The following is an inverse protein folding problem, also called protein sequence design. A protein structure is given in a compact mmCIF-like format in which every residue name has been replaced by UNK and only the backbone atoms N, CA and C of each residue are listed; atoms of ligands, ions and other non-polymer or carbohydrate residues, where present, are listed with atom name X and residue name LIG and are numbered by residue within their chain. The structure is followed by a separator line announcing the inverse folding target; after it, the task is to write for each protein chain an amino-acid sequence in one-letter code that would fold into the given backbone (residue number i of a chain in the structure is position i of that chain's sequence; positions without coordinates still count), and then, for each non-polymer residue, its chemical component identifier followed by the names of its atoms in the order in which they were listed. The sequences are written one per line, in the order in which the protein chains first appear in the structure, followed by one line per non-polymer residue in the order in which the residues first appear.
data_IF_704858415683
#
_entry.id   IF_704858415683
#
_cell.length_a   1.000
_cell.length_b   1.000
_cell.length_c   1.000
_cell.angle_alpha   90.00
_cell.angle_beta   90.00
_cell.angle_gamma   90.00
#
_symmetry.space_group_name_H-M   'P 1'
#
loop_
_entity.id
_entity.type
_entity.pdbx_description
1 polymer ?
#
# COMPACT_ATOMS: atom_id res chain seq x y z
N UNK A 1 -0.85 -6.89 27.88
CA UNK A 1 -1.74 -6.23 28.72
C UNK A 1 -1.62 -6.51 30.52
N UNK A 2 -1.07 -7.51 31.23
CA UNK A 2 -0.96 -7.53 32.00
C UNK A 2 -0.57 -6.88 33.23
N UNK A 3 0.40 -6.13 32.42
CA UNK A 3 1.46 -5.00 32.69
C UNK A 3 1.15 -3.64 32.59
N UNK A 4 0.21 -3.41 31.30
CA UNK A 4 0.03 -2.32 31.19
C UNK A 4 -1.44 -1.60 30.63
N UNK A 5 -2.55 -2.56 31.44
CA UNK A 5 -3.54 -1.98 31.12
C UNK A 5 -4.59 -2.45 30.28
N UNK A 6 -5.83 -2.17 30.18
CA UNK A 6 -6.36 -2.81 28.98
C UNK A 6 -6.15 -1.96 27.72
N UNK A 7 -6.09 -2.61 26.81
CA UNK A 7 -6.68 -2.27 25.40
C UNK A 7 -7.08 -1.43 25.18
N UNK A 8 -8.62 -1.22 25.68
CA UNK A 8 -9.11 0.34 25.60
C UNK A 8 -8.86 1.48 26.21
N UNK A 9 -8.07 1.23 27.47
CA UNK A 9 -7.53 2.25 28.72
C UNK A 9 -6.12 2.95 27.18
N UNK A 10 -4.96 1.63 26.90
CA UNK A 10 -4.25 2.29 26.05
C UNK A 10 -4.76 2.62 24.63
N UNK A 11 -5.54 2.23 24.07
CA UNK A 11 -6.30 3.03 22.61
C UNK A 11 -6.87 4.86 23.26
N UNK A 12 -7.38 4.56 24.15
CA UNK A 12 -7.89 5.98 24.48
C UNK A 12 -6.65 6.49 24.99
N UNK A 13 -5.13 6.09 25.88
CA UNK A 13 -4.13 7.40 26.07
C UNK A 13 -3.96 7.64 25.33
N UNK A 14 -3.38 6.37 24.04
CA UNK A 14 -2.59 7.14 22.94
C UNK A 14 -3.41 7.96 21.46
N UNK A 15 -4.66 7.85 21.68
CA UNK A 15 -5.62 9.01 21.03
C UNK A 15 -5.14 10.24 21.36
N UNK A 16 -5.37 9.93 22.67
CA UNK A 16 -5.41 11.50 23.16
C UNK A 16 -4.11 11.94 23.04
N UNK A 17 -2.75 11.29 23.36
CA UNK A 17 -1.36 11.56 23.44
C UNK A 17 -0.96 11.86 21.69
N UNK A 18 -2.12 11.40 20.51
CA UNK A 18 -1.74 11.79 19.56
C UNK A 18 -2.42 13.02 18.78
N UNK A 19 -3.42 13.87 19.58
CA UNK A 19 -4.28 15.04 19.49
C UNK A 19 -3.44 16.08 20.55
N UNK A 20 -2.63 15.73 21.08
CA UNK A 20 -2.15 16.57 21.95
C UNK A 20 -0.79 17.32 21.04
N UNK A 21 -0.06 16.42 20.68
CA UNK A 21 0.80 16.57 19.99
C UNK A 21 1.02 16.52 17.99
N UNK A 22 0.13 16.23 17.53
CA UNK A 22 0.17 16.29 16.08
C UNK A 22 -0.67 17.25 15.63
N UNK A 23 -0.27 18.37 15.14
CA UNK A 23 -1.33 18.96 14.18
C UNK A 23 -2.49 18.78 13.57
N UNK A 24 -3.25 17.96 14.61
CA UNK A 24 -4.63 17.34 14.03
C UNK A 24 -5.89 18.25 14.65
N UNK A 25 -6.84 18.75 13.84
CA UNK A 25 -8.26 18.98 14.01
C UNK A 25 -8.59 17.83 14.34
N UNK A 26 -9.36 17.85 15.27
CA UNK A 26 -10.29 17.21 15.97
C UNK A 26 -11.33 17.74 15.58
N UNK A 27 -11.96 17.08 14.07
CA UNK A 27 -13.23 17.16 13.28
C UNK A 27 -14.19 17.25 14.60
N UNK A 28 -14.90 18.37 14.73
CA UNK A 28 -16.05 18.55 15.75
C UNK A 28 -17.44 18.36 15.10
N UNK A 29 -17.82 17.42 14.14
CA UNK A 29 -19.09 17.31 13.30
C UNK A 29 -19.61 16.45 14.27
N UNK A 30 -20.98 16.54 14.48
CA UNK A 30 -21.95 15.76 15.29
C UNK A 30 -21.80 14.25 15.38
N UNK A 31 -20.61 13.60 15.16
CA UNK A 31 -20.67 12.28 15.13
C UNK A 31 -19.69 11.59 15.80
N UNK A 32 -18.51 12.44 16.19
CA UNK A 32 -17.34 12.29 16.93
C UNK A 32 -16.40 11.85 16.24
N UNK A 33 -14.78 11.76 16.92
CA UNK A 33 -13.49 12.22 16.14
C UNK A 33 -13.51 11.02 15.29
N UNK A 34 -12.86 11.14 14.08
CA UNK A 34 -12.58 10.62 13.15
C UNK A 34 -10.83 10.74 12.82
N UNK A 35 -9.84 10.38 12.22
CA UNK A 35 -8.62 10.25 11.42
C UNK A 35 -9.06 10.56 10.05
N UNK A 36 -9.83 9.51 9.29
CA UNK A 36 -10.16 9.62 7.83
C UNK A 36 -10.41 11.11 7.06
N UNK A 37 -9.62 11.21 5.93
CA UNK A 37 -10.06 13.01 6.04
C UNK A 37 -9.74 13.08 4.50
N UNK A 38 -9.65 14.77 3.51
CA UNK A 38 -9.51 14.18 2.57
C UNK A 38 -9.30 16.28 2.43
N UNK A 39 -8.35 16.04 1.36
CA UNK A 39 -7.63 17.80 1.20
C UNK A 39 -7.35 18.14 -0.53
N UNK A 40 -8.08 18.91 -0.53
CA UNK A 40 -8.25 19.47 -2.09
C UNK A 40 -7.04 20.08 -2.51
N UNK A 41 -6.59 20.34 -3.29
CA UNK A 41 -5.29 20.88 -4.00
C UNK A 41 -5.76 21.82 -5.20
N UNK A 42 -6.87 23.01 -5.81
CA UNK A 42 -6.92 23.16 -6.56
C UNK A 42 -7.94 22.25 -7.57
N UNK A 43 -7.98 21.91 -8.95
CA UNK A 43 -7.89 21.03 -9.86
C UNK A 43 -7.16 20.16 -10.13
N UNK A 44 -6.05 20.14 -9.61
CA UNK A 44 -5.35 19.50 -9.88
C UNK A 44 -5.41 17.93 -9.02
N UNK A 45 -5.11 17.95 -7.62
CA UNK A 45 -5.09 16.50 -6.81
C UNK A 45 -6.24 16.81 -5.73
N UNK A 46 -6.59 15.79 -5.39
CA UNK A 46 -7.44 15.09 -3.82
C UNK A 46 -6.47 14.30 -3.20
N UNK A 47 -6.19 15.10 -2.31
CA UNK A 47 -5.24 13.45 -0.83
C UNK A 47 -6.35 13.04 -0.14
N UNK A 48 -6.47 11.78 -0.50
CA UNK A 48 -7.38 11.42 0.26
C UNK A 48 -7.03 10.72 1.10
N UNK A 49 -7.06 10.53 3.04
CA UNK A 49 -6.27 9.57 3.50
C UNK A 49 -7.38 9.02 4.59
N UNK A 50 -7.81 7.54 4.41
CA UNK A 50 -8.11 6.36 5.22
C UNK A 50 -7.83 6.31 6.69
N UNK A 51 -8.51 5.79 7.52
CA UNK A 51 -7.78 5.37 8.74
C UNK A 51 -7.84 3.55 8.71
N UNK A 52 -6.64 2.86 8.19
CA UNK A 52 -6.84 1.69 8.32
C UNK A 52 -6.59 0.96 9.62
N UNK A 53 -7.00 1.23 10.71
CA UNK A 53 -6.40 0.73 12.04
C UNK A 53 -7.63 0.67 12.97
N UNK A 54 -8.10 1.96 13.12
CA UNK A 54 -9.36 2.28 14.06
C UNK A 54 -10.80 1.15 13.72
N UNK A 55 -11.06 0.92 12.43
CA UNK A 55 -12.12 0.03 12.56
C UNK A 55 -11.79 -1.15 11.28
N UNK A 56 -10.93 -1.21 11.57
CA UNK A 56 -10.58 -2.89 10.60
C UNK A 56 -10.87 -4.35 11.40
N UNK A 57 -11.43 -5.06 10.87
CA UNK A 57 -11.92 -6.26 11.64
C UNK A 57 -10.18 -6.79 11.69
N UNK A 58 -10.34 -7.75 12.76
CA UNK A 58 -9.00 -8.64 12.86
C UNK A 58 -8.64 -9.73 11.89
N UNK A 59 -6.90 -9.73 11.49
CA UNK A 59 -6.47 -10.22 10.79
C UNK A 59 -6.60 -11.91 10.52
N UNK A 60 -6.76 -12.81 9.63
CA UNK A 60 -7.40 -14.00 9.38
C UNK A 60 -6.99 -14.21 8.00
N UNK A 61 -5.86 -14.96 7.99
CA UNK A 61 -5.79 -16.01 6.91
C UNK A 61 -6.65 -16.96 6.33
N UNK A 62 -7.51 -17.10 7.02
CA UNK A 62 -8.52 -18.08 6.39
C UNK A 62 -10.01 -17.03 5.98
N UNK A 63 -10.23 -15.77 5.57
CA UNK A 63 -10.82 -14.74 5.58
C UNK A 63 -10.35 -13.50 4.62
N UNK A 64 -9.34 -13.87 4.31
CA UNK A 64 -8.90 -13.27 2.54
C UNK A 64 -9.50 -12.81 1.91
N UNK A 65 -10.76 -13.79 1.34
CA UNK A 65 -11.50 -13.68 0.14
C UNK A 65 -12.76 -13.29 1.00
N UNK A 66 -13.32 -13.65 1.95
CA UNK A 66 -14.61 -13.32 2.82
C UNK A 66 -15.04 -11.62 2.33
N UNK A 67 -15.87 -11.56 1.86
CA UNK A 67 -16.50 -10.18 1.43
C UNK A 67 -16.98 -9.13 2.77
N UNK A 68 -17.34 -9.77 3.97
CA UNK A 68 -17.82 -9.17 5.35
C UNK A 68 -16.39 -9.29 5.64
N UNK A 69 -15.17 -9.15 5.86
CA UNK A 69 -13.99 -8.77 6.36
C UNK A 69 -13.62 -7.31 5.63
N UNK A 70 -12.92 -6.17 6.47
CA UNK A 70 -12.94 -4.63 5.74
C UNK A 70 -11.79 -4.39 6.75
N UNK A 71 -10.66 -3.49 5.86
CA UNK A 71 -9.48 -2.93 6.93
C UNK A 71 -10.06 -1.50 6.72
N UNK A 72 -11.14 -0.72 6.53
CA UNK A 72 -12.12 0.28 6.42
C UNK A 72 -13.20 0.30 7.90
N UNK A 73 -13.79 -0.90 7.50
CA UNK A 73 -15.36 -0.41 8.24
C UNK A 73 -16.23 -0.07 7.01
N UNK A 74 -17.42 -0.33 7.13
CA UNK A 74 -18.70 0.10 6.30
C UNK A 74 -19.19 1.38 6.05
N UNK A 75 -18.67 2.30 6.75
CA UNK A 75 -19.04 3.60 6.81
C UNK A 75 -18.07 4.53 6.09
N UNK A 76 -16.37 4.26 6.10
CA UNK A 76 -15.12 4.75 5.98
C UNK A 76 -14.87 3.88 4.36
N UNK A 77 -15.51 3.03 4.23
CA UNK A 77 -15.53 2.24 3.15
C UNK A 77 -16.27 3.08 2.03
N UNK A 78 -17.87 3.17 2.44
CA UNK A 78 -18.57 3.92 1.80
C UNK A 78 -18.35 5.48 1.62
N UNK A 79 -17.32 6.24 2.32
CA UNK A 79 -16.72 7.43 2.30
C UNK A 79 -15.51 7.45 1.49
N UNK A 80 -14.73 6.54 1.52
CA UNK A 80 -13.16 6.38 0.57
C UNK A 80 -14.03 6.41 -0.80
N UNK A 81 -15.02 5.23 -0.84
CA UNK A 81 -15.60 4.60 -2.33
C UNK A 81 -16.31 6.01 -2.83
N UNK A 82 -16.74 6.60 -2.40
CA UNK A 82 -17.34 8.10 -2.72
C UNK A 82 -16.31 9.25 -2.99
N UNK A 83 -15.24 9.68 -2.04
CA UNK A 83 -13.88 10.17 -2.39
C UNK A 83 -13.31 10.11 -3.31
N UNK A 84 -12.81 8.89 -4.01
CA UNK A 84 -12.79 8.27 -5.05
C UNK A 84 -13.05 8.26 -6.28
N UNK A 85 -14.35 8.32 -6.63
CA UNK A 85 -15.17 8.06 -7.68
C UNK A 85 -16.13 9.28 -8.02
N UNK A 86 -16.70 10.18 -7.12
CA UNK A 86 -17.03 11.45 -7.14
C UNK A 86 -16.02 12.64 -7.45
N UNK A 87 -14.69 11.91 -7.15
CA UNK A 87 -13.69 13.21 -7.23
C UNK A 87 -13.38 13.86 -8.61
N UNK A 88 -13.89 15.60 -8.76
CA UNK A 88 -13.62 16.25 -9.63
C UNK A 88 -12.12 16.74 -10.21
N UNK A 89 -11.21 16.38 -9.30
CA UNK A 89 -9.79 16.50 -9.51
C UNK A 89 -9.24 15.53 -10.26
N UNK A 90 -8.09 16.08 -11.36
CA UNK A 90 -7.02 15.90 -12.02
C UNK A 90 -6.36 14.65 -11.25
N UNK A 91 -6.43 14.13 -10.24
CA UNK A 91 -5.77 13.04 -9.76
C UNK A 91 -6.34 12.91 -8.55
N UNK A 92 -6.48 11.63 -8.01
CA UNK A 92 -6.99 11.48 -6.43
C UNK A 92 -5.48 10.20 -6.11
N UNK A 93 -4.80 10.60 -4.75
CA UNK A 93 -4.10 10.59 -4.55
C UNK A 93 -4.79 9.85 -2.93
N UNK A 94 -4.51 8.36 -2.46
CA UNK A 94 -4.74 7.96 -1.42
C UNK A 94 -3.55 7.67 -0.42
N UNK A 95 -3.24 8.11 0.19
CA UNK A 95 -2.23 8.63 1.88
C UNK A 95 -2.78 6.81 1.89
N UNK A 96 -2.46 5.49 1.84
CA UNK A 96 -2.61 4.55 2.76
C UNK A 96 -1.74 4.35 3.61
N UNK A 97 -2.40 3.40 4.93
CA UNK A 97 -0.65 3.39 6.11
C UNK A 97 0.03 2.00 5.44
N UNK A 98 -0.58 1.03 4.78
CA UNK A 98 -0.25 -0.49 4.74
C UNK A 98 -0.42 -0.30 2.94
N UNK A 99 0.72 -1.32 1.78
CA UNK A 99 0.32 -1.67 0.75
C UNK A 99 -1.22 -2.14 0.83
N UNK A 100 -1.30 -1.82 -0.61
CA UNK A 100 -2.57 -1.90 -1.48
C UNK A 100 -2.10 -3.75 -2.43
N UNK A 101 -1.02 -3.21 -3.17
CA UNK A 101 -0.66 -4.11 -3.90
C UNK A 101 -0.40 -5.50 -3.41
N UNK A 102 -1.15 -6.52 -4.56
CA UNK A 102 -0.87 -7.99 -3.99
C UNK A 102 0.73 -8.31 -3.96
N UNK A 103 0.90 -9.04 -2.42
CA UNK A 103 2.06 -9.65 -2.17
C UNK A 103 1.78 -11.01 -2.19
N UNK A 104 2.01 -11.53 -2.87
CA UNK A 104 1.19 -12.82 -2.79
C UNK A 104 2.30 -14.09 -3.41
N UNK A 105 2.19 -15.44 -2.60
CA UNK A 105 2.82 -16.74 -2.91
C UNK A 105 1.69 -16.94 -4.32
N UNK A 106 1.90 -17.08 -5.83
CA UNK A 106 0.98 -17.36 -6.78
C UNK A 106 0.68 -19.03 -6.99
N UNK A 107 -0.23 -19.23 -6.76
CA UNK A 107 -0.97 -21.04 -7.05
C UNK A 107 -0.79 -21.27 -8.26
N UNK A 108 -0.66 -20.59 -9.22
CA UNK A 108 -0.15 -20.69 -11.01
C UNK A 108 -0.28 -19.58 -11.20
N UNK A 109 0.90 -19.94 -12.26
CA UNK A 109 1.29 -18.53 -13.66
C UNK A 109 0.21 -19.01 -15.28
N UNK A 110 -0.43 -19.58 -14.91
CA UNK A 110 -1.44 -19.79 -15.93
C UNK A 110 -2.85 -19.25 -15.45
N UNK A 111 -4.01 -18.46 -15.84
CA UNK A 111 -4.94 -17.50 -15.55
C UNK A 111 -6.11 -18.94 -15.17
N UNK A 112 -6.28 -19.57 -16.45
CA UNK A 112 -7.44 -20.58 -16.26
C UNK A 112 -7.22 -21.71 -15.51
N UNK A 113 -5.64 -22.36 -14.98
CA UNK A 113 -5.43 -22.82 -13.54
C UNK A 113 -5.71 -22.31 -12.50
N UNK A 114 -5.21 -21.12 -12.32
CA UNK A 114 -5.39 -20.02 -11.19
C UNK A 114 -7.30 -20.37 -10.64
N UNK A 115 -8.06 -19.63 -11.68
CA UNK A 115 -9.54 -19.74 -11.59
C UNK A 115 -10.14 -21.03 -11.18
N UNK A 116 -9.03 -22.09 -11.88
CA UNK A 116 -10.07 -24.10 -11.15
C UNK A 116 -9.70 -23.86 -10.03
N UNK A 117 -8.41 -23.70 -9.50
CA UNK A 117 -7.51 -23.93 -8.39
C UNK A 117 -8.67 -23.08 -6.96
N UNK A 118 -9.13 -21.60 -7.43
CA UNK A 118 -10.25 -21.12 -6.77
C UNK A 118 -11.07 -21.49 -6.49
N UNK A 119 -12.45 -21.90 -8.09
CA UNK A 119 -13.55 -22.43 -7.62
C UNK A 119 -12.98 -23.63 -7.26
N UNK A 120 -12.70 -24.69 -7.27
CA UNK A 120 -12.91 -26.05 -6.94
C UNK A 120 -12.23 -26.53 -5.60
N UNK A 121 -11.02 -25.42 -5.04
CA UNK A 121 -10.58 -26.21 -3.98
C UNK A 121 -10.46 -24.84 -3.13
N UNK A 122 -10.95 -23.92 -3.71
CA UNK A 122 -11.31 -22.76 -2.21
C UNK A 122 -9.80 -21.79 -2.50
N UNK A 123 -8.78 -21.91 -2.75
CA UNK A 123 -7.64 -21.33 -2.67
C UNK A 123 -7.95 -19.84 -2.94
N UNK A 124 -7.08 -18.60 -2.38
CA UNK A 124 -7.26 -17.34 -2.53
C UNK A 124 -7.16 -16.89 -3.96
N UNK A 125 -8.22 -15.85 -4.12
CA UNK A 125 -8.05 -15.51 -5.56
C UNK A 125 -6.88 -15.00 -6.03
N UNK A 126 -6.19 -13.71 -4.99
CA UNK A 126 -5.21 -13.15 -5.55
C UNK A 126 -3.79 -14.00 -5.42
N UNK A 127 -3.99 -15.16 -4.96
CA UNK A 127 -2.48 -15.89 -4.15
C UNK A 127 -2.46 -15.80 -2.73
N UNK A 128 -1.82 -16.68 -2.39
CA UNK A 128 -1.50 -16.81 -1.08
C UNK A 128 -0.33 -15.89 -0.03
N UNK A 129 -1.37 -14.80 0.51
CA UNK A 129 -0.88 -13.51 1.08
C UNK A 129 0.15 -13.59 1.79
N UNK A 130 1.56 -13.13 1.79
CA UNK A 130 2.60 -13.15 2.72
C UNK A 130 2.72 -12.17 3.78
N UNK A 131 1.63 -11.34 3.76
CA UNK A 131 1.39 -10.16 4.90
C UNK A 131 -0.05 -9.84 5.18
N UNK A 132 -0.89 -10.80 5.94
CA UNK A 132 -2.22 -10.40 6.09
C UNK A 132 -2.39 -9.42 7.02
N UNK A 133 -1.50 -8.37 7.66
CA UNK A 133 -1.85 -6.85 8.07
C UNK A 133 -2.15 -5.80 6.86
N UNK A 134 -1.32 -6.39 6.20
CA UNK A 134 -1.56 -4.91 5.30
C UNK A 134 -2.69 -5.48 3.94
N UNK A 135 -3.11 -4.89 3.26
CA UNK A 135 -4.64 -4.94 2.05
C UNK A 135 -4.56 -6.30 1.79
N UNK A 136 -3.52 -6.99 1.77
CA UNK A 136 -3.51 -8.59 1.43
C UNK A 136 -4.38 -9.58 2.06
N UNK A 137 -4.55 -9.25 3.57
CA UNK A 137 -5.77 -9.81 4.79
C UNK A 137 -6.88 -9.64 4.04
N UNK A 138 -7.46 -8.76 3.47
CA UNK A 138 -8.55 -7.80 2.84
C UNK A 138 -8.90 -7.79 2.21
N UNK A 139 -8.55 -8.83 0.99
CA UNK A 139 -8.44 -9.03 -0.64
C UNK A 139 -10.03 -8.75 -1.35
N UNK A 140 -10.81 -9.15 -0.36
CA UNK A 140 -12.00 -9.03 -1.28
C UNK A 140 -12.61 -7.58 -1.22
N UNK A 141 -12.48 -6.58 -0.03
CA UNK A 141 -12.48 -5.27 -0.04
C UNK A 141 -11.65 -4.49 -0.85
N UNK A 142 -10.34 -4.94 -0.83
CA UNK A 142 -9.49 -4.00 -2.06
C UNK A 142 -10.02 -4.01 -3.54
N UNK A 143 -10.31 -5.43 -3.89
CA UNK A 143 -10.96 -5.79 -5.10
C UNK A 143 -12.37 -4.93 -5.44
N UNK A 144 -13.04 -4.95 -4.45
CA UNK A 144 -14.21 -4.54 -4.49
C UNK A 144 -13.69 -2.78 -4.12
N UNK A 145 -12.64 -2.24 -3.88
CA UNK A 145 -12.41 -0.30 -4.11
C UNK A 145 -11.99 -0.55 -5.40
N UNK A 146 -10.91 -1.45 -6.08
CA UNK A 146 -10.61 -1.29 -7.89
C UNK A 146 -11.46 -1.56 -8.11
N UNK A 147 -12.48 -1.93 -8.53
CA UNK A 147 -13.69 -2.10 -9.44
C UNK A 147 -14.42 -1.13 -9.22
N UNK A 148 -15.06 -0.30 -8.12
CA UNK A 148 -15.59 1.08 -7.76
C UNK A 148 -14.54 2.00 -8.33
N UNK A 149 -13.18 1.67 -9.02
CA UNK A 149 -12.53 3.16 -9.40
C UNK A 149 -12.69 2.37 -11.02
N UNK A 150 -12.31 1.64 -11.34
CA UNK A 150 -12.28 1.10 -12.50
C UNK A 150 -13.91 1.68 -13.32
N UNK A 151 -15.06 1.44 -12.95
CA UNK A 151 -16.26 1.57 -13.20
C UNK A 151 -16.85 2.78 -13.46
N UNK A 152 -16.18 3.61 -12.18
CA UNK A 152 -16.61 4.91 -12.57
C UNK A 152 -15.20 5.48 -13.61
N UNK A 153 -14.76 5.16 -14.12
CA UNK A 153 -13.69 5.08 -15.18
C UNK A 153 -12.76 6.22 -14.57
N UNK A 154 -12.35 6.35 -13.35
CA UNK A 154 -10.82 6.78 -12.91
C UNK A 154 -9.57 6.17 -12.97
N UNK A 155 -8.98 6.67 -13.88
CA UNK A 155 -7.64 6.86 -14.97
C UNK A 155 -6.40 7.50 -13.95
N UNK A 156 -7.17 8.28 -13.06
CA UNK A 156 -5.68 9.15 -12.20
C UNK A 156 -5.54 8.48 -10.82
N UNK A 157 -5.57 7.22 -10.58
CA UNK A 157 -5.55 7.09 -9.17
C UNK A 157 -4.16 6.58 -8.51
N UNK A 158 -3.57 6.95 -7.73
CA UNK A 158 -2.31 6.83 -7.12
C UNK A 158 -2.29 6.28 -5.66
N UNK A 159 -1.79 5.15 -5.49
CA UNK A 159 -1.41 5.42 -3.95
C UNK A 159 -0.05 5.67 -3.07
N UNK A 160 -0.23 6.11 -2.74
CA UNK A 160 1.14 6.33 -1.09
C UNK A 160 1.28 5.61 0.20
N UNK A 161 2.22 4.56 0.29
CA UNK A 161 2.27 3.92 1.13
C UNK A 161 3.66 3.61 2.05
N UNK A 162 3.23 2.99 3.24
CA UNK A 162 4.77 2.84 4.26
C UNK A 162 4.58 1.45 4.95
N UNK A 163 4.39 1.76 6.26
CA UNK A 163 4.77 0.44 6.99
C UNK A 163 5.61 -0.88 6.89
N UNK A 164 6.06 -1.29 5.12
CA UNK A 164 7.01 -2.54 5.17
C UNK A 164 8.18 -1.94 5.58
N UNK A 165 8.52 -1.21 5.87
CA UNK A 165 10.24 -0.64 5.63
C UNK A 165 11.38 -0.79 5.09
N UNK A 166 10.40 -1.07 3.55
CA UNK A 166 10.95 -0.80 2.19
C UNK A 166 10.33 -0.49 0.87
N UNK A 167 11.14 -0.42 0.00
CA UNK A 167 10.93 0.71 -1.31
C UNK A 167 10.05 0.40 -2.59
N UNK A 168 8.75 0.56 -2.85
CA UNK A 168 8.18 -0.26 -3.66
C UNK A 168 7.48 0.51 -4.78
N UNK A 169 7.87 0.13 -6.24
CA UNK A 169 6.66 0.97 -7.50
C UNK A 169 6.16 -0.09 -7.97
N UNK A 170 4.64 -0.02 -7.94
CA UNK A 170 3.79 -0.99 -8.29
C UNK A 170 2.58 -0.83 -8.93
N UNK A 171 2.20 -1.37 -10.36
CA UNK A 171 0.42 -1.13 -10.94
C UNK A 171 -0.31 -2.43 -9.92
N UNK A 172 -1.65 -1.98 -9.57
CA UNK A 172 -2.83 -2.41 -9.11
C UNK A 172 -3.60 -2.82 -10.50
N UNK A 173 -3.44 -3.75 -10.67
CA UNK A 173 -4.56 -4.85 -11.81
C UNK A 173 -5.89 -4.85 -10.88
N UNK A 174 -6.90 -5.12 -11.60
CA UNK A 174 -7.78 -5.39 -11.28
C UNK A 174 -8.32 -6.81 -11.35
N UNK A 175 -7.28 -7.45 -11.89
CA UNK A 175 -7.15 -9.02 -11.82
C UNK A 175 -6.13 -9.76 -11.17
N UNK A 176 -5.08 -10.12 -11.00
CA UNK A 176 -3.90 -10.40 -10.77
C UNK A 176 -3.70 -11.68 -11.59
N UNK A 177 -4.26 -12.60 -11.84
CA UNK A 177 -4.57 -13.59 -12.29
C UNK A 177 -4.09 -13.88 -13.94
N UNK A 178 -5.01 -12.53 -14.13
CA UNK A 178 -4.88 -12.24 -16.05
C UNK A 178 -4.53 -11.08 -16.36
N UNK A 179 -3.23 -10.27 -15.16
CA UNK A 179 -2.06 -9.45 -15.40
C UNK A 179 -1.60 -9.28 -16.40
N UNK A 180 -1.92 -8.54 -17.98
CA UNK A 180 -1.55 -8.27 -18.62
C UNK A 180 -1.66 -9.87 -19.86
N UNK A 181 -2.48 -10.85 -19.47
CA UNK A 181 -3.02 -11.44 -20.86
C UNK A 181 -4.09 -10.70 -21.62
N UNK A 182 -5.17 -10.02 -20.67
CA UNK A 182 -6.62 -9.86 -21.32
C UNK A 182 -7.26 -8.08 -20.53
N UNK A 183 -7.89 -7.88 -20.90
CA UNK A 183 -8.46 -6.45 -20.01
C UNK A 183 -8.75 -6.79 -18.74
N UNK A 184 -8.79 -7.91 -18.33
CA UNK A 184 -10.05 -8.20 -16.92
C UNK A 184 -8.50 -8.05 -16.11
N UNK A 185 -7.01 -8.78 -16.26
CA UNK A 185 -6.26 -7.88 -15.60
C UNK A 185 -5.72 -6.58 -15.84
N UNK A 186 -6.49 -5.44 -16.72
CA UNK A 186 -5.84 -4.28 -16.72
C UNK A 186 -5.62 -3.71 -15.38
N UNK A 187 -4.36 -2.70 -15.54
CA UNK A 187 -3.89 -1.95 -14.06
C UNK A 187 -5.57 -0.74 -14.31
N UNK A 188 -5.40 -0.50 -13.07
CA UNK A 188 -6.81 0.50 -12.60
C UNK A 188 -6.13 1.58 -11.70
N UNK A 189 -4.91 0.86 -11.17
CA UNK A 189 -3.95 2.16 -10.42
C UNK A 189 -2.73 2.29 -9.78
N UNK A 190 -2.20 3.01 -9.57
CA UNK A 190 -0.24 3.11 -9.07
C UNK A 190 -0.42 3.35 -7.96
N UNK A 191 0.52 2.36 -6.91
CA UNK A 191 0.96 2.50 -6.16
C UNK A 191 2.93 2.73 -5.78
N UNK A 192 2.85 3.82 -5.11
CA UNK A 192 4.08 4.10 -4.90
C UNK A 192 4.12 4.27 -2.99
N UNK A 193 5.08 2.86 -2.82
CA UNK A 193 5.47 2.49 -1.22
C UNK A 193 6.92 2.98 -0.85
N UNK A 194 7.10 3.82 0.49
CA UNK A 194 7.94 4.58 0.90
C UNK A 194 9.03 4.07 1.75
N UNK A 195 10.19 3.96 1.88
CA UNK A 195 10.61 2.86 2.88
C UNK A 195 10.24 3.59 4.69
N UNK A 196 10.65 3.23 5.25
CA UNK A 196 11.29 3.41 6.63
C UNK A 196 12.54 4.58 6.88
N UNK A 197 11.99 5.60 7.59
CA UNK A 197 12.88 6.90 8.21
C UNK A 197 13.77 6.27 8.90
N UNK A 198 13.52 5.22 9.88
CA UNK A 198 14.85 4.46 10.57
C UNK A 198 14.69 3.06 11.19
N UNK A 199 13.12 2.95 11.06
CA UNK A 199 12.59 1.81 11.65
C UNK A 199 13.14 0.24 10.88
N UNK A 200 13.70 -0.89 11.26
CA UNK A 200 14.23 -1.60 10.33
C UNK A 200 13.43 -2.47 9.51
N UNK A 201 14.74 -2.46 8.31
CA UNK A 201 14.21 -2.80 6.99
C UNK A 201 14.70 -4.50 7.05
N UNK A 202 13.75 -5.30 5.99
CA UNK A 202 13.82 -6.87 5.84
C UNK A 202 15.25 -7.05 6.03
N UNK A 203 16.62 -6.26 5.61
CA UNK A 203 17.89 -6.38 5.61
C UNK A 203 18.71 -6.25 6.96
N UNK A 204 17.99 -5.16 8.35
CA UNK A 204 18.56 -4.67 9.70
C UNK A 204 17.97 -6.25 10.14
N UNK A 205 16.82 -6.59 9.45
CA UNK A 205 15.98 -7.59 10.74
C UNK A 205 17.25 -9.13 10.26
N UNK A 206 17.82 -8.94 9.24
CA UNK A 206 18.24 -10.51 9.13
C UNK A 206 20.22 -10.33 9.28
N UNK A 207 20.29 -9.09 8.83
CA UNK A 207 21.84 -8.74 9.01
C UNK A 207 22.03 -8.68 10.25
N UNK A 208 21.35 -9.32 11.35
CA UNK A 208 21.80 -8.91 12.73
C UNK A 208 23.59 -9.01 12.94
N UNK A 209 24.12 -9.43 12.30
CA UNK A 209 25.94 -8.96 12.80
C UNK A 209 26.31 -9.30 11.44
N UNK A 210 27.65 -8.95 11.00
CA UNK A 210 28.67 -8.63 10.16
C UNK A 210 29.00 -9.97 9.32
N UNK A 211 28.82 -11.47 10.05
CA UNK A 211 29.07 -12.16 9.25
C UNK A 211 28.10 -12.48 8.13
N UNK A 212 26.76 -11.73 8.86
CA UNK A 212 25.24 -12.22 8.03
C UNK A 212 25.10 -11.09 6.99
N UNK A 213 25.37 -9.63 6.88
CA UNK A 213 25.81 -8.87 5.99
C UNK A 213 26.12 -8.89 4.69
N UNK A 214 26.82 -9.60 3.67
CA UNK A 214 26.62 -10.63 2.40
C UNK A 214 25.95 -11.13 2.15
N UNK A 215 25.98 -12.42 2.99
CA UNK A 215 24.78 -13.40 2.26
C UNK A 215 23.43 -12.96 2.60
N UNK A 216 23.12 -11.74 3.48
CA UNK A 216 22.33 -11.35 3.45
C UNK A 216 21.00 -10.47 2.17
N UNK A 217 22.82 -9.61 1.91
CA UNK A 217 22.31 -9.10 0.50
C UNK A 217 21.99 -9.31 -0.47
N UNK A 218 23.09 -10.52 -0.86
CA UNK A 218 22.85 -11.96 -1.54
C UNK A 218 21.47 -12.29 -1.84
N UNK A 219 20.74 -12.83 -0.27
CA UNK A 219 19.58 -13.46 -0.54
C UNK A 219 18.20 -12.17 -0.96
N UNK A 220 18.79 -11.01 -0.53
CA UNK A 220 17.57 -10.25 -0.96
C UNK A 220 17.26 -9.36 -2.58
N UNK A 221 18.59 -9.66 -2.80
CA UNK A 221 18.93 -9.23 -4.12
C UNK A 221 17.72 -10.79 -5.14
N UNK A 222 18.43 -12.12 -4.88
CA UNK A 222 17.73 -12.98 -5.72
C UNK A 222 16.02 -13.23 -5.04
N UNK A 223 15.66 -12.38 -4.03
CA UNK A 223 14.30 -12.41 -3.57
C UNK A 223 13.31 -10.92 -4.13
N UNK A 224 13.97 -10.48 -4.12
CA UNK A 224 13.81 -9.49 -5.44
C UNK A 224 13.47 -9.85 -6.56
N UNK A 225 14.09 -10.42 -7.53
CA UNK A 225 13.99 -10.75 -8.31
C UNK A 225 13.05 -12.20 -8.32
N UNK A 226 12.89 -12.83 -7.65
CA UNK A 226 11.77 -13.96 -7.41
C UNK A 226 10.66 -12.92 -7.41
N UNK A 227 10.20 -12.22 -6.08
CA UNK A 227 8.88 -11.07 -6.20
C UNK A 227 8.57 -10.89 -7.20
N UNK A 228 9.86 -9.90 -8.63
CA UNK A 228 9.11 -9.55 -9.60
C UNK A 228 8.51 -10.82 -10.60
N UNK A 229 8.93 -11.57 -10.80
CA UNK A 229 8.62 -12.70 -11.38
C UNK A 229 7.49 -12.92 -10.99
N UNK A 230 7.24 -13.52 -9.95
CA UNK A 230 6.06 -14.06 -9.56
C UNK A 230 4.63 -13.40 -9.07
N UNK A 231 5.06 -11.84 -8.85
CA UNK A 231 4.10 -10.36 -9.35
C UNK A 231 4.76 -9.53 -9.70
N UNK A 232 3.87 -9.77 -11.03
CA UNK A 232 4.66 -8.80 -12.37
C UNK A 232 4.76 -8.09 -12.82
N UNK A 233 3.28 -7.38 -11.51
CA UNK A 233 2.61 -6.00 -11.60
C UNK A 233 3.98 -5.13 -10.55
N UNK A 234 4.57 -5.77 -9.45
CA UNK A 234 5.38 -5.03 -9.17
C UNK A 234 7.12 -4.87 -9.79
N UNK A 235 7.01 -3.82 -9.97
CA UNK A 235 7.87 -3.00 -11.15
C UNK A 235 9.54 -2.77 -10.44
N UNK A 236 9.25 -2.16 -9.05
CA UNK A 236 10.44 -2.08 -8.38
C UNK A 236 10.66 -2.18 -6.96
N UNK A 237 11.42 -3.03 -6.28
CA UNK A 237 11.29 -3.59 -4.98
C UNK A 237 12.53 -3.37 -4.54
N UNK A 238 12.69 -2.74 -3.62
CA UNK A 238 14.09 -2.38 -2.65
C UNK A 238 13.61 -2.45 -1.24
N UNK A 239 14.92 -3.43 -0.27
CA UNK A 239 14.88 -4.33 0.93
C UNK A 239 15.65 -3.62 1.65
N UNK A 240 16.20 -2.85 1.41
CA UNK A 240 17.47 -2.54 2.27
C UNK A 240 17.65 -1.48 3.22
N UNK A 241 17.15 -0.25 2.17
CA UNK A 241 17.38 1.36 2.48
C UNK A 241 16.19 1.73 3.21
N UNK A 242 17.45 3.08 4.00
CA UNK A 242 16.24 3.87 4.60
C UNK A 242 16.00 5.37 4.03
N UNK A 243 15.07 5.79 3.90
CA UNK A 243 14.91 7.34 3.87
C UNK A 243 13.42 7.40 3.21
N UNK A 244 12.81 8.56 2.75
CA UNK A 244 11.70 9.14 2.39
C UNK A 244 11.45 9.36 0.74
N UNK A 245 10.00 9.16 0.04
CA UNK A 245 9.72 9.60 -1.00
C UNK A 245 9.29 10.67 -1.09
N UNK A 246 9.43 11.56 -2.64
CA UNK A 246 8.75 12.91 -2.71
C UNK A 246 8.01 12.99 -4.26
N UNK A 247 6.95 13.32 -3.86
CA UNK A 247 5.89 12.72 -5.06
C UNK A 247 5.72 14.26 -5.50
N UNK A 248 5.68 13.99 -6.82
CA UNK A 248 5.43 15.52 -8.02
C UNK A 248 4.21 14.78 -8.75
N UNK A 249 3.49 16.28 -8.42
CA UNK A 249 2.16 15.84 -9.32
C UNK A 249 2.04 17.01 -10.03
N UNK A 250 1.62 16.70 -11.38
CA UNK A 250 1.42 17.52 -12.32
C UNK A 250 0.42 17.63 -13.43
N UNK A 251 -0.26 18.22 -13.96
CA UNK A 251 -1.70 17.66 -14.95
C UNK A 251 -1.48 16.70 -15.96
N UNK A 252 0.06 16.07 -16.49
CA UNK A 252 0.47 15.24 -17.13
C UNK A 252 0.45 14.34 -16.04
N UNK A 253 1.36 14.12 -15.66
CA UNK A 253 1.98 12.88 -14.76
C UNK A 253 1.86 13.09 -12.65
N UNK A 254 1.44 11.99 -12.45
CA UNK A 254 1.99 12.02 -11.34
C UNK A 254 3.61 11.16 -11.00
N UNK A 255 4.62 11.49 -10.55
CA UNK A 255 6.08 10.87 -9.68
C UNK A 255 6.39 10.66 -8.85
N UNK A 256 7.18 9.44 -8.32
CA UNK A 256 7.65 9.39 -7.04
C UNK A 256 8.86 9.28 -7.58
N UNK A 257 10.12 9.56 -6.55
CA UNK A 257 11.39 9.68 -6.11
C UNK A 257 11.74 9.21 -4.86
N UNK A 258 12.66 8.40 -5.16
CA UNK A 258 13.14 7.78 -3.67
C UNK A 258 14.21 8.46 -2.99
N UNK A 259 14.70 8.65 -1.86
CA UNK A 259 15.72 9.30 -1.82
C UNK A 259 16.14 8.29 -0.14
N UNK A 260 17.11 8.05 -0.36
CA UNK A 260 17.90 7.25 0.94
C UNK A 260 19.26 7.73 1.45
N UNK A 261 18.63 7.81 2.87
CA UNK A 261 19.87 7.58 4.05
C UNK A 261 21.22 6.72 3.74
N UNK A 262 22.38 7.12 3.80
CA UNK A 262 23.43 6.46 4.00
C UNK A 262 23.44 5.46 5.22
N UNK A 263 23.35 6.45 5.99
CA UNK A 263 23.19 6.16 7.42
C UNK A 263 22.20 6.53 8.51
N UNK A 264 21.38 5.78 9.48
CA UNK A 264 20.14 6.37 9.46
C UNK A 264 21.26 6.66 11.73
N UNK A 265 21.88 5.74 11.28
CA UNK A 265 22.80 6.84 12.99
C UNK A 265 23.46 7.88 13.16
N UNK A 266 24.27 8.30 11.75
CA UNK A 266 24.69 9.67 11.88
C UNK A 266 24.34 10.48 11.56
N UNK A 267 24.19 11.72 12.39
CA UNK A 267 23.32 12.73 12.61
C UNK A 267 23.49 13.61 11.02
N UNK A 268 24.81 13.81 10.46
CA UNK A 268 25.69 14.13 9.44
C UNK A 268 25.20 13.28 8.03
N UNK A 269 24.49 11.95 8.14
CA UNK A 269 24.82 11.33 6.97
C UNK A 269 23.86 11.63 5.51
N UNK A 270 24.56 11.99 4.58
CA UNK A 270 23.93 12.32 3.34
C UNK A 270 22.94 11.65 3.04
N UNK A 271 22.08 12.28 1.98
CA UNK A 271 20.43 11.83 1.47
C UNK A 271 20.96 11.62 0.21
N UNK A 272 20.48 10.50 -0.88
CA UNK A 272 20.62 10.74 -2.52
C UNK A 272 19.77 9.83 -2.88
N UNK A 273 19.19 10.76 -4.07
CA UNK A 273 18.45 10.20 -4.68
C UNK A 273 18.55 8.82 -5.17
N UNK A 274 17.87 7.78 -5.03
CA UNK A 274 17.78 6.41 -5.64
C UNK A 274 17.34 5.97 -7.08
N UNK A 275 16.24 6.20 -7.17
CA UNK A 275 15.48 5.68 -8.35
C UNK A 275 13.86 6.61 -8.13
N UNK A 276 13.28 6.81 -9.40
CA UNK A 276 11.91 7.50 -9.23
C UNK A 276 11.23 6.48 -10.55
N UNK A 277 9.79 6.30 -10.53
CA UNK A 277 8.84 5.95 -11.18
C UNK A 277 7.75 7.52 -11.59
N UNK A 278 7.37 7.04 -12.70
CA UNK A 278 5.85 7.91 -13.10
C UNK A 278 4.98 7.36 -13.44
N UNK A 279 3.44 7.62 -13.72
CA UNK A 279 2.77 7.21 -14.28
C UNK A 279 1.79 8.45 -15.13
N UNK A 280 1.29 8.04 -16.22
CA UNK A 280 0.44 9.00 -16.87
C UNK A 280 -0.65 9.43 -16.74
N UNK A 281 -1.01 10.78 -16.89
CA UNK A 281 -2.50 10.98 -17.06
C UNK A 281 -3.72 10.33 -18.11
N UNK A 282 -4.15 9.31 -17.70
CA UNK A 282 -5.23 8.73 -18.53
C UNK A 282 -4.49 7.51 -19.33
N UNK A 283 -3.52 7.00 -18.39
CA UNK A 283 -2.53 5.46 -18.34
C UNK A 283 -1.88 5.25 -17.45
N UNK A 284 -2.58 4.67 -16.34
CA UNK A 284 -2.03 3.96 -14.96
C UNK A 284 -1.05 3.23 -15.38
N UNK A 285 0.20 3.63 -15.75
CA UNK A 285 0.83 2.26 -16.03
C UNK A 285 2.53 2.81 -15.34
N UNK A 286 2.86 2.21 -14.93
CA UNK A 286 4.12 2.71 -14.34
C UNK A 286 5.46 2.75 -15.54
N UNK A 287 6.04 3.83 -15.60
CA UNK A 287 7.48 4.19 -16.04
C UNK A 287 8.52 4.57 -15.26
N UNK A 288 9.84 4.13 -15.58
CA UNK A 288 11.04 4.78 -14.93
C UNK A 288 11.11 5.84 -15.37
N UNK A 289 11.98 7.19 -14.87
CA UNK A 289 12.60 7.82 -14.50
C UNK A 289 13.99 8.28 -15.23
#
# INVERSE_FOLDING_TARGET
PRTQGSWTARKHASTQAYFEWMPVRPTSLAGGQHLYRRFRFGTLTELIIPDLRSYRDKQSSARVDDPTQSITGAEQYTWLETSVTTSSTRWQVIGSEVMMVPLTIPESTDPRLADWLHEKIGLPQDGIPVNNDQWDGYAAERRKLLSAIDAAGKKNVVLVAGDIHSSWASELPLNVSHYGSDRSGRTVACEFTVPSITAASPHDTIAVNRALEAPTTALLSAGREAIRLTNPWIKDVELTSHGFGVMTVTAARAEMEWFYVDDVLDPRSATRRAFGWHTRAGDPKLRRT
#
